data_IF_666258613344
#
_entry.id   IF_666258613344
#
_cell.length_a   1.000
_cell.length_b   1.000
_cell.length_c   1.000
_cell.angle_alpha   90.00
_cell.angle_beta   90.00
_cell.angle_gamma   90.00
#
_symmetry.space_group_name_H-M   'P 1'
#
loop_
_entity.id
_entity.type
_entity.pdbx_description
1 polymer ?
#
# COMPACT_ATOMS: atom_id res chain seq x y z
N UNK A 1 -1.55 -16.68 -4.00
CA UNK A 1 -1.51 -16.43 -4.82
C UNK A 1 -2.38 -15.34 -5.48
N UNK A 2 -4.16 -15.54 -5.26
CA UNK A 2 -5.14 -14.81 -5.58
C UNK A 2 -4.91 -13.57 -5.00
N UNK A 3 -4.21 -12.93 -4.01
CA UNK A 3 -4.20 -11.87 -3.39
C UNK A 3 -2.93 -11.23 -4.28
N UNK A 4 -2.05 -11.67 -4.52
CA UNK A 4 -1.12 -11.15 -5.63
C UNK A 4 -1.39 -10.17 -6.52
N UNK A 5 -2.56 -11.18 -7.26
CA UNK A 5 -2.92 -10.57 -8.80
C UNK A 5 -4.09 -9.09 -8.22
N UNK A 6 -4.60 -9.45 -6.66
CA UNK A 6 -5.37 -8.50 -6.31
C UNK A 6 -4.84 -7.31 -6.20
N UNK A 7 -3.60 -7.55 -5.81
CA UNK A 7 -2.79 -5.85 -5.50
C UNK A 7 -2.41 -5.46 -6.87
N UNK A 8 -1.41 -6.46 -7.79
CA UNK A 8 -1.25 -6.35 -9.76
C UNK A 8 -2.62 -5.60 -9.71
N UNK A 9 -3.73 -6.15 -9.80
CA UNK A 9 -5.18 -5.31 -10.69
C UNK A 9 -5.37 -4.07 -10.10
N UNK A 10 -5.25 -3.82 -8.45
CA UNK A 10 -5.33 -2.37 -7.89
C UNK A 10 -4.56 -1.37 -8.41
N UNK A 11 -2.88 -1.65 -8.16
CA UNK A 11 -1.64 -1.22 -8.04
C UNK A 11 -1.65 0.22 -9.51
N UNK A 12 -2.12 -0.34 -10.68
CA UNK A 12 -2.24 0.20 -12.05
C UNK A 12 -2.97 1.99 -11.71
N UNK A 13 -4.50 1.48 -11.16
CA UNK A 13 -5.41 2.08 -10.65
C UNK A 13 -5.01 3.08 -9.87
N UNK A 14 -4.49 2.83 -8.67
CA UNK A 14 -3.95 3.84 -7.85
C UNK A 14 -2.47 4.78 -8.40
N UNK A 15 -1.93 4.11 -9.33
CA UNK A 15 -0.65 4.84 -9.84
C UNK A 15 -0.85 5.79 -10.75
N UNK A 16 -2.37 5.85 -11.99
CA UNK A 16 -3.08 6.68 -12.60
C UNK A 16 -3.44 8.09 -11.65
N UNK A 17 -3.74 7.88 -10.32
CA UNK A 17 -4.10 8.89 -9.48
C UNK A 17 -3.18 9.49 -8.97
N UNK A 18 -1.98 8.74 -8.07
CA UNK A 18 -0.89 9.10 -7.52
C UNK A 18 0.39 9.43 -8.51
N UNK A 19 0.38 9.63 -10.21
CA UNK A 19 1.22 10.17 -10.59
C UNK A 19 1.31 11.62 -11.18
N UNK A 20 -0.10 11.74 -10.81
CA UNK A 20 -1.13 12.75 -11.07
C UNK A 20 -0.95 14.00 -9.60
N UNK A 21 -0.68 13.08 -8.33
CA UNK A 21 -0.80 14.17 -7.24
C UNK A 21 0.27 14.56 -6.23
N UNK A 22 1.19 13.40 -6.37
CA UNK A 22 2.30 12.85 -5.85
C UNK A 22 3.97 13.73 -6.05
N UNK A 23 3.78 13.44 -7.44
CA UNK A 23 4.74 14.40 -7.88
C UNK A 23 4.83 16.02 -7.49
N UNK A 24 4.23 16.36 -7.21
CA UNK A 24 3.81 18.00 -6.89
C UNK A 24 3.86 18.19 -5.77
N UNK A 25 3.73 17.23 -4.54
CA UNK A 25 3.32 17.04 -3.09
C UNK A 25 4.57 17.48 -2.45
N UNK A 26 4.65 18.80 -1.76
CA UNK A 26 5.46 18.99 -0.74
C UNK A 26 5.55 17.87 0.71
N UNK A 27 4.71 17.27 0.75
CA UNK A 27 5.16 16.16 1.85
C UNK A 27 4.33 14.71 1.94
N UNK A 28 4.71 14.28 0.55
CA UNK A 28 4.00 12.98 0.19
C UNK A 28 3.60 11.69 1.16
N UNK A 29 3.15 11.06 1.07
CA UNK A 29 2.65 10.15 2.55
C UNK A 29 3.63 9.28 3.08
N UNK A 30 4.52 9.08 2.18
CA UNK A 30 5.84 8.61 2.29
C UNK A 30 6.36 8.87 3.39
N UNK A 31 6.34 10.28 3.84
CA UNK A 31 7.36 11.10 5.10
C UNK A 31 6.69 10.90 5.67
N UNK A 32 5.51 11.02 6.23
CA UNK A 32 4.92 11.02 7.67
C UNK A 32 3.84 10.14 7.76
N UNK A 33 3.03 9.43 7.02
CA UNK A 33 1.90 8.61 7.02
C UNK A 33 1.93 7.16 6.42
N UNK A 34 3.80 6.43 6.54
CA UNK A 34 3.85 5.83 5.83
C UNK A 34 3.52 4.32 6.60
N UNK A 35 3.32 3.12 6.24
CA UNK A 35 3.25 1.63 6.98
C UNK A 35 3.99 0.77 7.65
N UNK A 36 3.82 0.34 8.57
CA UNK A 36 4.76 -0.55 8.65
C UNK A 36 3.46 -2.05 8.50
N UNK A 37 4.37 -3.17 8.03
CA UNK A 37 3.94 -4.35 7.92
C UNK A 37 3.41 -5.06 8.58
N UNK A 38 1.87 -5.04 8.81
CA UNK A 38 0.61 -6.06 9.70
C UNK A 38 1.09 -7.48 9.86
N UNK A 39 0.62 -8.08 10.80
CA UNK A 39 0.58 -9.44 10.66
C UNK A 39 -0.31 -10.19 9.49
N UNK A 40 -1.06 -9.71 8.92
CA UNK A 40 -1.64 -10.44 7.71
C UNK A 40 -0.66 -9.65 6.56
N UNK A 41 0.29 -8.88 6.54
CA UNK A 41 1.11 -8.56 5.55
C UNK A 41 2.34 -9.99 5.14
N UNK A 42 2.90 -9.67 6.75
CA UNK A 42 3.82 -11.05 6.91
C UNK A 42 3.42 -11.96 6.56
N UNK A 43 1.80 -12.67 7.04
CA UNK A 43 1.56 -13.88 6.36
C UNK A 43 1.35 -14.25 5.08
N UNK A 44 1.16 -12.83 4.59
CA UNK A 44 0.99 -13.05 2.62
C UNK A 44 2.17 -12.99 2.33
N UNK A 45 3.05 -12.49 2.75
CA UNK A 45 4.71 -12.47 2.24
C UNK A 45 5.43 -13.82 2.47
N UNK A 46 5.46 -14.31 3.07
CA UNK A 46 5.62 -15.81 3.94
C UNK A 46 5.25 -16.71 2.62
N UNK A 47 3.89 -16.73 2.97
CA UNK A 47 3.36 -17.60 2.10
C UNK A 47 3.92 -17.88 0.21
N UNK A 48 4.10 -16.81 -0.09
CA UNK A 48 4.82 -16.47 -1.62
C UNK A 48 5.73 -16.87 -1.31
N UNK A 49 6.91 -16.86 -0.68
CA UNK A 49 7.86 -16.97 -0.51
C UNK A 49 8.70 -15.57 -0.53
N UNK A 50 7.97 -14.65 -0.31
CA UNK A 50 9.40 -13.45 -0.42
C UNK A 50 9.82 -12.88 1.25
N UNK A 51 11.31 -12.88 0.61
CA UNK A 51 12.03 -12.72 1.67
C UNK A 51 12.28 -11.59 1.94
N UNK A 52 11.16 -10.26 1.66
CA UNK A 52 10.78 -8.97 2.21
C UNK A 52 10.07 -8.95 3.78
N UNK A 53 8.96 -10.20 3.82
CA UNK A 53 9.34 -10.61 5.19
C UNK A 53 10.31 -10.83 6.39
N UNK A 54 11.25 -10.79 5.63
CA UNK A 54 12.72 -11.18 6.55
C UNK A 54 13.59 -9.97 6.41
N UNK A 55 13.14 -9.01 6.13
CA UNK A 55 13.51 -7.71 6.71
C UNK A 55 13.10 -7.48 7.72
N UNK A 56 14.03 -8.16 8.87
CA UNK A 56 14.14 -7.35 10.04
C UNK A 56 14.09 -6.14 10.39
N UNK A 57 12.80 -5.71 10.12
CA UNK A 57 13.09 -3.74 10.83
C UNK A 57 13.62 -4.10 12.08
N UNK A 58 14.79 -3.04 12.13
CA UNK A 58 15.44 -3.25 13.64
C UNK A 58 14.44 -2.61 14.69
N UNK A 59 14.31 -3.10 15.61
CA UNK A 59 13.38 -3.09 16.04
C UNK A 59 13.63 -1.49 17.05
N UNK A 60 15.03 -0.83 16.80
CA UNK A 60 15.16 0.78 17.01
C UNK A 60 14.83 1.48 15.74
N UNK A 61 14.06 1.19 15.07
CA UNK A 61 13.55 1.77 13.57
C UNK A 61 12.55 1.69 13.70
N UNK A 62 11.29 1.36 14.41
CA UNK A 62 9.85 0.90 14.44
C UNK A 62 9.56 2.01 15.64
N UNK A 63 10.65 2.36 16.52
CA UNK A 63 10.56 3.46 17.63
C UNK A 63 10.48 4.77 17.35
N UNK A 64 11.03 5.20 16.09
CA UNK A 64 11.09 6.72 15.11
C UNK A 64 10.55 6.53 14.03
N UNK A 65 9.85 5.76 13.44
CA UNK A 65 8.94 5.34 12.34
C UNK A 65 8.04 6.81 11.93
N UNK A 66 7.66 7.27 12.74
CA UNK A 66 6.86 8.88 12.09
C UNK A 66 7.69 9.96 12.41
N UNK A 67 9.28 9.58 12.79
CA UNK A 67 10.35 11.20 12.32
C UNK A 67 10.84 11.09 11.20
N UNK A 68 10.99 9.92 10.61
CA UNK A 68 11.80 9.84 9.09
C UNK A 68 10.90 9.47 8.37
N UNK A 69 11.41 9.76 6.95
CA UNK A 69 10.82 9.10 5.47
C UNK A 69 11.34 7.64 5.64
N UNK A 70 10.10 7.08 4.94
CA UNK A 70 10.14 5.59 4.54
C UNK A 70 11.34 5.26 3.75
N UNK A 71 12.22 4.39 4.47
CA UNK A 71 13.32 3.63 3.69
C UNK A 71 13.34 3.38 2.18
N UNK A 72 12.07 3.12 2.00
CA UNK A 72 11.74 2.88 0.45
C UNK A 72 11.06 4.28 -0.29
N UNK A 73 11.24 4.82 -0.13
CA UNK A 73 10.84 6.48 -0.96
C UNK A 73 12.03 6.81 -1.32
N UNK A 74 12.24 6.54 -2.77
CA UNK A 74 12.71 6.87 -4.01
C UNK A 74 12.72 8.59 -5.13
N UNK A 75 13.51 8.47 -5.14
CA UNK A 75 13.35 9.95 -6.55
C UNK A 75 12.22 10.18 -7.15
N UNK A 76 11.61 8.67 -7.89
CA UNK A 76 10.42 8.07 -8.28
C UNK A 76 9.16 7.87 -7.38
N UNK A 77 9.18 8.12 -6.39
CA UNK A 77 8.28 7.23 -5.32
C UNK A 77 9.06 5.60 -4.89
N UNK A 78 7.85 5.18 -4.39
CA UNK A 78 8.41 4.07 -3.52
C UNK A 78 8.67 3.10 -4.36
N UNK A 79 10.05 2.13 -4.37
CA UNK A 79 10.81 1.39 -4.86
C UNK A 79 10.55 -0.07 -4.72
N UNK A 80 9.06 -0.26 -3.68
CA UNK A 80 8.47 -1.78 -3.77
C UNK A 80 7.44 -1.91 -4.71
N UNK A 81 7.27 -2.91 -4.99
CA UNK A 81 5.86 -3.16 -6.15
C UNK A 81 4.77 -3.23 -4.95
N UNK A 82 3.62 -2.73 -5.53
CA UNK A 82 2.71 -2.61 -4.14
C UNK A 82 1.98 -4.26 -3.46
N UNK A 83 2.32 -5.20 -4.02
CA UNK A 83 2.01 -6.28 -3.05
C UNK A 83 3.18 -6.33 -2.05
N UNK A 84 4.43 -5.78 -2.15
CA UNK A 84 5.41 -5.92 -0.75
C UNK A 84 5.14 -4.92 -0.01
N UNK A 85 4.45 -4.22 -0.74
CA UNK A 85 3.93 -3.02 0.33
C UNK A 85 3.18 -3.35 1.53
N UNK A 86 3.35 -2.01 2.97
CA UNK A 86 2.22 -2.69 3.69
C UNK A 86 1.07 -2.12 3.60
N UNK A 87 -0.20 -2.83 4.09
CA UNK A 87 -1.58 -2.64 3.47
C UNK A 87 -1.89 -1.74 3.19
N UNK A 88 -1.54 -0.48 4.12
CA UNK A 88 -1.59 0.38 4.40
C UNK A 88 -1.30 1.75 3.39
N UNK A 89 -0.64 1.21 2.48
CA UNK A 89 0.03 1.98 1.61
C UNK A 89 -0.88 2.00 0.24
N UNK A 90 -1.87 0.72 0.70
CA UNK A 90 -2.65 0.26 -1.12
C UNK A 90 -3.79 1.15 -0.25
N UNK A 91 -4.34 1.29 0.91
CA UNK A 91 -6.09 1.58 1.21
C UNK A 91 -5.89 3.35 1.60
N UNK A 92 -4.38 3.44 2.29
CA UNK A 92 -4.60 4.83 2.95
C UNK A 92 -4.71 6.18 1.36
N UNK A 93 -5.31 6.96 1.06
CA UNK A 93 -5.49 7.93 0.51
C UNK A 93 -5.39 9.62 1.03
N UNK A 94 -4.66 9.90 0.78
CA UNK A 94 -4.79 11.50 1.84
C UNK A 94 -5.47 12.78 0.98
N UNK A 95 -6.12 13.83 1.64
CA UNK A 95 -7.36 14.40 1.66
C UNK A 95 -6.64 15.26 -0.03
N UNK A 96 -5.91 15.42 -0.96
CA UNK A 96 -5.40 15.93 -2.29
C UNK A 96 -5.91 14.42 -2.88
N UNK A 97 -5.24 13.87 -2.76
CA UNK A 97 -5.79 12.39 -3.52
C UNK A 97 -7.49 12.14 -3.53
N UNK A 98 -7.71 12.20 -2.52
CA UNK A 98 -9.56 12.01 -2.56
C UNK A 98 -10.07 13.03 -3.41
N UNK A 99 -9.71 14.16 -2.98
CA UNK A 99 -10.63 15.10 -3.54
C UNK A 99 -10.61 14.32 -5.20
N UNK A 100 -9.20 14.47 -5.69
CA UNK A 100 -8.71 14.04 -7.37
C UNK A 100 -9.25 12.88 -7.80
N UNK A 101 -9.65 12.37 -6.83
CA UNK A 101 -10.05 10.69 -7.67
C UNK A 101 -11.27 11.03 -7.26
N UNK A 102 -11.98 11.76 -6.34
CA UNK A 102 -13.56 12.07 -6.39
C UNK A 102 -14.12 13.22 -7.37
N UNK A 103 -13.40 14.37 -7.70
CA UNK A 103 -13.61 15.20 -8.83
C UNK A 103 -13.27 14.42 -10.16
N UNK A 104 -13.07 13.33 -10.54
CA UNK A 104 -12.46 12.90 -11.14
C UNK A 104 -13.96 11.48 -12.28
N UNK A 105 -13.70 10.73 -13.10
CA UNK A 105 -14.24 10.24 -13.81
C UNK A 105 -15.10 9.16 -12.76
N UNK A 106 -16.90 9.04 -12.15
CA UNK A 106 -16.86 7.68 -11.12
C UNK A 106 -16.88 7.03 -11.46
N UNK A 107 -16.93 6.31 -12.98
CA UNK A 107 -16.45 4.94 -13.21
C UNK A 107 -15.20 4.53 -12.43
N UNK A 108 -13.93 5.57 -12.86
CA UNK A 108 -12.79 5.42 -12.33
C UNK A 108 -12.01 5.31 -10.87
N UNK A 109 -12.73 6.27 -9.94
CA UNK A 109 -13.06 5.79 -8.74
C UNK A 109 -13.74 4.49 -8.28
N UNK A 110 -14.60 4.49 -8.60
CA UNK A 110 -15.33 2.79 -8.65
C UNK A 110 -14.91 1.68 -8.58
N UNK A 111 -14.22 2.23 -9.91
CA UNK A 111 -13.15 0.67 -10.40
C UNK A 111 -12.01 0.37 -8.69
N UNK A 112 -12.06 1.61 -8.63
CA UNK A 112 -10.39 1.34 -7.27
C UNK A 112 -11.15 0.52 -6.48
N UNK A 113 -12.62 1.07 -5.86
CA UNK A 113 -13.54 1.27 -4.64
C UNK A 113 -13.53 -0.36 -4.76
N UNK A 114 -13.53 -1.23 -6.02
CA UNK A 114 -14.12 -2.67 -6.14
C UNK A 114 -12.66 -2.94 -5.73
N UNK A 115 -11.66 -2.78 -6.17
CA UNK A 115 -10.75 -3.38 -6.23
C UNK A 115 -9.91 -3.61 -5.09
N UNK A 116 -10.28 -2.76 -4.11
CA UNK A 116 -9.92 -2.53 -2.45
C UNK A 116 -10.87 -3.07 -2.04
N UNK A 117 -11.89 -3.08 -1.94
CA UNK A 117 -12.74 -4.64 -1.78
C UNK A 117 -12.14 -5.80 -1.56
N UNK A 118 -11.96 -6.04 -2.81
CA UNK A 118 -11.57 -7.32 -3.40
C UNK A 118 -10.41 -7.84 -2.50
N UNK A 119 -9.87 -6.94 -2.28
CA UNK A 119 -8.18 -7.08 -1.85
C UNK A 119 -8.43 -7.58 -0.90
N UNK A 120 -9.30 -6.33 -0.03
CA UNK A 120 -9.74 -6.73 1.87
C UNK A 120 -10.15 -7.72 1.73
N UNK A 121 -11.62 -8.13 1.26
CA UNK A 121 -11.90 -9.67 1.33
C UNK A 121 -10.91 -10.89 1.56
N UNK A 122 -9.89 -10.43 0.38
CA UNK A 122 -9.00 -12.27 0.32
C UNK A 122 -8.19 -11.74 1.69
N UNK A 123 -7.92 -10.73 2.05
CA UNK A 123 -6.87 -9.99 3.12
C UNK A 123 -7.73 -10.97 4.62
N UNK A 124 -9.29 -10.78 4.60
CA UNK A 124 -9.78 -11.63 5.72
C UNK A 124 -9.70 -12.77 5.93
N UNK A 125 -10.47 -13.36 4.91
CA UNK A 125 -9.98 -14.78 4.68
C UNK A 125 -8.76 -15.45 4.69
N UNK A 126 -7.52 -14.90 4.60
CA UNK A 126 -6.06 -15.08 5.22
C UNK A 126 -6.00 -15.22 6.13
N UNK A 127 -6.44 -14.57 7.22
CA UNK A 127 -6.80 -14.29 8.78
C UNK A 127 -7.29 -15.53 9.10
N UNK A 128 -8.71 -15.86 8.41
CA UNK A 128 -9.65 -16.72 9.19
C UNK A 128 -8.74 -18.06 9.35
N UNK A 129 -7.71 -18.58 7.95
CA UNK A 129 -7.03 -19.20 7.53
C UNK A 129 -6.21 -20.05 8.51
N UNK A 130 -6.38 -19.02 9.73
CA UNK A 130 -4.93 -19.62 11.22
C UNK A 130 -5.55 -19.93 12.37
N UNK A 131 -6.97 -20.39 12.40
CA UNK A 131 -7.97 -21.16 13.16
C UNK A 131 -7.17 -22.37 13.18
#
# INVERSE_FOLDING_TARGET
MQMRVAYEAVSPLIEEYTSSVCPDCVKVCCIDRHGTHEEADIKFLNLIGSDIGSDKIPPESQLDDDKRPCRHLGTRGCDMERWQRPYRCTWYFCEPLLEHMQKGKSRKYRRVLEALERLGGLRARLMELSG
#
